data_IF_845767995046
#
_entry.id   IF_845767995046
#
_cell.length_a   1.000
_cell.length_b   1.000
_cell.length_c   1.000
_cell.angle_alpha   90.00
_cell.angle_beta   90.00
_cell.angle_gamma   90.00
#
_symmetry.space_group_name_H-M   'P 1'
#
loop_
_entity.id
_entity.type
_entity.pdbx_description
1 polymer ?
#
# COMPACT_ATOMS: atom_id res chain seq x y z
N UNK A 1 37.79 -18.52 62.38
CA UNK A 1 36.42 -18.93 62.14
C UNK A 1 36.04 -17.92 60.37
N UNK A 2 35.16 -18.48 60.24
CA UNK A 2 35.01 -18.34 58.64
C UNK A 2 35.08 -17.19 58.28
N UNK A 3 35.33 -16.26 57.31
CA UNK A 3 34.67 -15.48 57.04
C UNK A 3 33.78 -15.88 55.42
N UNK A 4 32.35 -15.76 55.27
CA UNK A 4 31.88 -16.56 54.32
C UNK A 4 31.67 -15.54 53.13
N UNK A 5 32.36 -15.65 52.15
CA UNK A 5 32.10 -14.39 50.91
C UNK A 5 30.44 -14.43 50.49
N UNK A 6 29.90 -13.41 50.64
CA UNK A 6 28.76 -13.27 49.76
C UNK A 6 29.16 -13.51 48.11
N UNK A 7 28.84 -14.56 47.59
CA UNK A 7 29.16 -14.95 46.10
C UNK A 7 27.50 -14.16 45.93
N UNK A 8 27.16 -13.07 45.51
CA UNK A 8 26.54 -12.81 44.33
C UNK A 8 26.97 -12.75 43.30
N UNK A 9 26.72 -14.14 42.97
CA UNK A 9 26.87 -14.01 40.81
C UNK A 9 25.91 -13.44 40.45
N UNK A 10 26.48 -12.09 39.42
CA UNK A 10 25.47 -12.17 38.77
C UNK A 10 25.13 -12.79 37.58
N UNK A 11 24.32 -13.63 37.51
CA UNK A 11 23.63 -14.22 36.82
C UNK A 11 23.91 -13.40 35.59
N UNK A 12 24.12 -13.10 34.65
CA UNK A 12 23.51 -12.27 33.13
C UNK A 12 22.60 -12.95 32.63
N UNK A 13 21.81 -11.81 33.16
CA UNK A 13 20.18 -11.98 32.64
C UNK A 13 20.12 -12.15 31.17
N UNK A 14 20.38 -13.01 30.80
CA UNK A 14 20.15 -12.80 28.99
C UNK A 14 18.84 -12.66 28.66
N UNK A 15 18.21 -13.14 29.03
CA UNK A 15 16.44 -12.77 28.91
C UNK A 15 16.22 -11.73 28.45
N UNK A 16 16.96 -10.43 29.12
CA UNK A 16 16.76 -8.95 28.57
C UNK A 16 17.51 -8.81 27.77
N UNK A 17 18.85 -9.24 27.22
CA UNK A 17 19.24 -9.32 26.17
C UNK A 17 18.72 -9.76 24.70
N UNK A 18 18.14 -10.76 25.08
CA UNK A 18 17.19 -11.59 24.38
C UNK A 18 15.93 -10.99 23.27
N UNK A 19 15.25 -10.54 24.54
CA UNK A 19 14.60 -9.73 24.42
C UNK A 19 14.70 -8.30 23.65
N UNK A 20 15.72 -7.77 24.13
CA UNK A 20 15.61 -6.48 23.44
C UNK A 20 16.19 -6.54 22.07
N UNK A 21 16.83 -7.76 21.66
CA UNK A 21 17.41 -7.96 20.32
C UNK A 21 16.06 -8.62 19.55
N UNK A 22 14.80 -9.41 19.76
CA UNK A 22 14.07 -9.69 19.30
C UNK A 22 13.36 -8.85 19.05
N UNK A 23 13.14 -7.28 19.88
CA UNK A 23 12.39 -6.31 19.60
C UNK A 23 12.84 -5.41 18.59
N UNK A 24 14.24 -5.55 17.86
CA UNK A 24 15.04 -4.78 17.51
C UNK A 24 15.08 -5.00 16.02
N UNK A 25 14.96 -6.88 16.02
CA UNK A 25 14.88 -7.54 14.71
C UNK A 25 13.39 -7.46 14.45
N UNK A 26 12.28 -7.57 15.06
CA UNK A 26 10.80 -7.28 14.80
C UNK A 26 10.75 -5.72 13.61
N UNK A 27 11.19 -4.96 14.27
CA UNK A 27 11.19 -3.41 14.62
C UNK A 27 12.12 -3.60 12.82
N UNK A 28 12.65 -3.61 12.45
CA UNK A 28 13.84 -3.38 11.57
C UNK A 28 12.96 -4.28 10.35
N UNK A 29 12.44 -5.57 10.84
CA UNK A 29 11.57 -6.50 9.59
C UNK A 29 10.19 -5.58 9.32
N UNK A 30 9.65 -5.03 10.04
CA UNK A 30 8.56 -3.88 10.10
C UNK A 30 8.70 -3.22 9.08
N UNK A 31 9.82 -2.11 9.20
CA UNK A 31 10.02 -0.91 8.55
C UNK A 31 10.80 -1.15 7.16
N UNK A 32 11.18 -2.38 7.29
CA UNK A 32 11.68 -2.72 5.65
C UNK A 32 10.35 -3.42 4.76
N UNK A 33 9.12 -4.16 5.38
CA UNK A 33 8.20 -4.35 5.03
C UNK A 33 7.51 -3.31 4.40
N UNK A 34 7.16 -1.80 5.26
CA UNK A 34 6.86 -0.83 5.33
C UNK A 34 7.07 -0.25 4.28
N UNK A 35 8.53 -0.30 3.96
CA UNK A 35 9.34 0.65 3.13
C UNK A 35 8.79 -0.12 1.34
N UNK A 36 9.07 -1.92 1.42
CA UNK A 36 8.74 -2.20 0.54
C UNK A 36 7.22 -2.53 -0.35
N UNK A 37 6.04 -2.09 0.62
CA UNK A 37 4.83 -2.06 0.17
C UNK A 37 4.51 -0.18 0.03
N UNK A 38 5.17 0.42 0.51
CA UNK A 38 5.16 2.05 -0.40
C UNK A 38 5.66 1.66 -1.71
N UNK A 39 7.00 1.55 -2.09
CA UNK A 39 7.38 1.16 -3.58
C UNK A 39 6.91 0.40 -4.23
N UNK A 40 5.95 -0.75 -4.06
CA UNK A 40 4.93 -0.94 -4.49
C UNK A 40 3.66 -0.91 -4.93
N UNK A 41 3.23 0.19 -3.98
CA UNK A 41 2.04 0.97 -4.01
C UNK A 41 2.28 1.88 -5.25
N UNK A 42 3.78 2.85 -5.05
CA UNK A 42 4.24 3.69 -5.98
C UNK A 42 4.06 3.44 -7.06
N UNK A 43 4.73 1.78 -7.51
CA UNK A 43 4.92 1.01 -8.60
C UNK A 43 3.48 1.14 -9.54
N UNK A 44 2.81 0.19 -8.83
CA UNK A 44 1.20 -0.12 -8.96
C UNK A 44 0.53 1.07 -9.47
N UNK A 45 0.79 2.21 -8.99
CA UNK A 45 0.24 3.38 -8.92
C UNK A 45 0.78 3.76 -10.50
N UNK A 46 1.88 3.99 -10.74
CA UNK A 46 2.28 4.20 -11.98
C UNK A 46 2.39 3.24 -12.97
N UNK A 47 2.17 2.22 -13.13
CA UNK A 47 1.42 0.96 -13.93
C UNK A 47 0.09 1.66 -14.30
N UNK A 48 -0.28 1.70 -13.25
CA UNK A 48 -2.03 1.84 -13.18
C UNK A 48 -2.24 3.65 -14.26
N UNK A 49 -1.49 4.09 -14.24
CA UNK A 49 -1.29 5.43 -15.00
C UNK A 49 -1.03 5.30 -16.51
N UNK A 50 0.38 4.49 -16.69
CA UNK A 50 0.11 3.94 -17.97
C UNK A 50 -0.94 3.22 -19.07
N UNK A 51 -1.24 2.23 -18.00
CA UNK A 51 -2.30 1.70 -18.33
C UNK A 51 -3.52 2.07 -18.74
N UNK A 52 -4.03 3.05 -17.85
CA UNK A 52 -5.21 4.53 -18.31
C UNK A 52 -4.93 5.49 -19.33
N UNK A 53 -3.54 5.61 -19.41
CA UNK A 53 -3.49 6.74 -20.71
C UNK A 53 -3.02 6.16 -21.88
N UNK A 54 -2.91 4.98 -22.18
CA UNK A 54 -2.59 4.19 -23.37
C UNK A 54 -4.00 3.37 -23.86
N UNK A 55 -5.05 2.70 -21.87
CA UNK A 55 -5.91 2.31 -22.93
C UNK A 55 -6.97 2.94 -23.31
N UNK A 56 -7.14 4.27 -23.06
CA UNK A 56 -8.62 5.33 -22.70
C UNK A 56 -8.36 6.67 -24.03
N UNK A 57 -6.53 6.61 -23.68
CA UNK A 57 -6.75 8.11 -25.05
C UNK A 57 -6.06 7.75 -26.50
N UNK A 58 -5.21 6.10 -25.99
CA UNK A 58 -5.09 5.22 -27.38
C UNK A 58 -5.92 4.22 -27.51
N UNK A 59 -5.67 3.78 -28.59
CA UNK A 59 -6.32 2.98 -29.27
C UNK A 59 -5.82 1.20 -29.10
N UNK A 60 -6.22 0.67 -28.10
CA UNK A 60 -5.07 -0.65 -27.67
C UNK A 60 -6.24 -1.50 -27.84
N UNK A 61 -7.54 -0.93 -28.02
CA UNK A 61 -8.57 -2.50 -28.02
C UNK A 61 -8.58 -3.43 -27.15
N UNK A 62 -9.68 -4.49 -27.25
CA UNK A 62 -10.04 -5.26 -26.52
C UNK A 62 -9.09 -6.22 -26.20
N UNK A 63 -8.78 -6.72 -24.98
CA UNK A 63 -7.73 -7.76 -24.83
C UNK A 63 -6.22 -7.22 -24.51
N UNK A 64 -5.95 -5.97 -24.96
CA UNK A 64 -4.80 -5.52 -24.32
C UNK A 64 -4.23 -5.89 -23.23
N UNK A 65 -5.02 -5.68 -21.58
CA UNK A 65 -4.23 -5.90 -20.61
C UNK A 65 -4.13 -7.37 -20.74
N UNK A 66 -4.81 -8.35 -21.31
CA UNK A 66 -4.58 -9.94 -21.18
C UNK A 66 -3.43 -10.17 -22.08
N UNK A 67 -3.12 -9.48 -23.25
CA UNK A 67 -2.27 -10.00 -24.26
C UNK A 67 -0.62 -9.10 -23.26
N UNK A 68 -0.86 -8.12 -22.70
CA UNK A 68 0.39 -7.37 -21.59
C UNK A 68 0.59 -8.80 -20.45
N UNK A 69 -0.50 -8.75 -19.79
CA UNK A 69 -0.09 -9.81 -18.42
C UNK A 69 0.18 -11.32 -18.90
N UNK A 70 0.38 -11.89 -20.42
CA UNK A 70 0.81 -13.14 -20.63
C UNK A 70 2.12 -12.56 -20.79
N UNK A 71 2.30 -11.84 -22.00
CA UNK A 71 3.37 -11.27 -22.40
C UNK A 71 4.67 -10.77 -21.09
N UNK A 72 4.14 -10.39 -20.20
CA UNK A 72 5.20 -10.15 -19.07
C UNK A 72 5.34 -11.54 -18.32
N UNK A 73 4.18 -12.38 -18.07
CA UNK A 73 4.37 -13.80 -17.68
C UNK A 73 5.66 -14.48 -18.42
N UNK A 74 5.56 -14.48 -19.97
CA UNK A 74 6.69 -15.56 -20.56
C UNK A 74 8.17 -14.91 -20.64
N UNK A 75 8.11 -13.36 -20.62
CA UNK A 75 9.44 -12.73 -20.59
C UNK A 75 9.92 -12.80 -18.86
N UNK A 76 9.45 -12.65 -17.90
CA UNK A 76 10.09 -12.94 -16.74
C UNK A 76 8.96 -13.96 -15.56
N UNK A 77 9.75 -15.24 -16.13
CA UNK A 77 9.38 -16.65 -15.16
C UNK A 77 9.59 -16.36 -13.98
N UNK A 78 8.31 -16.54 -13.26
CA UNK A 78 8.75 -16.55 -11.62
C UNK A 78 8.22 -14.98 -11.13
N UNK A 79 7.87 -13.90 -12.41
CA UNK A 79 6.45 -12.79 -11.79
C UNK A 79 5.23 -13.17 -11.16
N UNK A 80 4.80 -12.33 -10.27
CA UNK A 80 4.16 -12.63 -8.98
C UNK A 80 2.94 -10.96 -9.06
N UNK A 81 1.83 -11.33 -8.99
CA UNK A 81 1.29 -9.93 -8.94
C UNK A 81 0.88 -9.25 -10.18
N UNK A 82 1.36 -10.03 -11.41
CA UNK A 82 1.21 -8.89 -12.51
C UNK A 82 -0.33 -9.53 -13.70
N UNK A 83 -1.08 -10.16 -12.96
CA UNK A 83 -1.75 -10.95 -13.66
C UNK A 83 -3.09 -9.86 -14.35
N UNK A 84 -3.88 -10.25 -15.38
CA UNK A 84 -4.55 -9.49 -15.80
C UNK A 84 -5.66 -8.87 -15.01
N UNK A 85 -5.93 -9.41 -14.08
CA UNK A 85 -6.79 -9.13 -13.35
C UNK A 85 -6.28 -8.03 -12.11
N UNK A 86 -4.85 -7.93 -11.68
CA UNK A 86 -4.13 -7.04 -11.14
C UNK A 86 -3.81 -6.35 -11.90
N UNK A 87 -3.73 -6.25 -13.31
CA UNK A 87 -3.07 -5.00 -14.01
C UNK A 87 -4.02 -4.15 -14.32
N UNK A 88 -5.39 -5.15 -14.52
CA UNK A 88 -6.90 -3.75 -14.28
C UNK A 88 -7.42 -3.09 -12.97
N UNK A 89 -6.78 -4.22 -11.87
CA UNK A 89 -7.05 -3.53 -10.53
C UNK A 89 -5.83 -2.03 -10.92
N UNK A 90 -4.79 -2.32 -11.23
CA UNK A 90 -3.57 -0.99 -10.91
C UNK A 90 -4.44 0.20 -11.44
N UNK A 91 -4.95 -0.03 -12.88
CA UNK A 91 -5.61 1.08 -13.35
C UNK A 91 -6.75 1.59 -12.78
N UNK A 92 -7.43 0.67 -12.06
CA UNK A 92 -8.55 1.26 -11.51
C UNK A 92 -8.07 2.39 -10.30
N UNK A 93 -6.63 1.89 -9.39
CA UNK A 93 -6.01 2.08 -8.31
C UNK A 93 -5.71 3.45 -8.99
N UNK A 94 -5.26 3.98 -9.91
CA UNK A 94 -4.36 5.17 -10.45
C UNK A 94 -5.97 5.82 -10.56
N UNK A 95 -6.70 5.42 -11.36
CA UNK A 95 -7.95 6.09 -11.80
C UNK A 95 -8.94 6.32 -10.61
N UNK A 96 -9.09 5.74 -9.55
CA UNK A 96 -9.83 6.26 -7.95
C UNK A 96 -9.28 7.37 -7.26
N UNK A 97 -7.71 7.27 -7.62
CA UNK A 97 -6.89 7.87 -6.75
C UNK A 97 -6.69 8.94 -7.23
N UNK A 98 -6.02 9.10 -8.38
CA UNK A 98 -6.18 10.50 -8.95
C UNK A 98 -6.17 11.78 -8.82
N UNK A 99 -7.61 11.82 -8.65
CA UNK A 99 -8.29 13.24 -8.48
C UNK A 99 -8.03 13.19 -6.70
N UNK A 100 -7.09 12.87 -5.83
CA UNK A 100 -6.90 13.08 -4.59
C UNK A 100 -5.27 13.56 -4.78
N UNK A 101 -4.24 12.72 -5.31
CA UNK A 101 -2.89 12.71 -5.61
C UNK A 101 -2.04 13.81 -6.83
N UNK A 102 -3.17 13.68 -7.67
CA UNK A 102 -2.49 14.58 -8.75
C UNK A 102 -3.35 16.01 -9.18
N UNK A 103 -2.62 17.46 -8.91
CA UNK A 103 -3.08 18.56 -9.10
C UNK A 103 -3.43 18.45 -10.98
N UNK A 104 -4.48 19.35 -11.67
CA UNK A 104 -4.80 19.69 -12.41
C UNK A 104 -3.31 20.02 -13.64
N UNK A 105 -2.37 20.57 -12.88
CA UNK A 105 -1.47 20.85 -13.56
C UNK A 105 -0.25 20.09 -13.84
N UNK A 106 0.00 18.83 -12.69
CA UNK A 106 0.60 17.72 -12.80
C UNK A 106 0.06 16.80 -14.08
N UNK A 107 -0.56 17.00 -14.54
CA UNK A 107 -1.39 16.24 -15.90
C UNK A 107 -0.84 16.56 -17.17
N UNK A 108 -0.35 17.72 -17.33
CA UNK A 108 -0.05 18.59 -18.41
C UNK A 108 1.68 18.64 -18.75
N UNK A 109 2.30 18.34 -17.45
CA UNK A 109 3.98 17.99 -17.97
C UNK A 109 4.63 16.57 -18.13
N UNK A 110 3.60 15.87 -17.46
CA UNK A 110 4.20 14.10 -18.03
C UNK A 110 4.58 14.15 -19.31
N UNK A 111 6.28 13.44 -19.81
CA UNK A 111 6.18 12.43 -20.42
C UNK A 111 5.68 11.09 -21.28
N UNK A 112 3.94 11.36 -21.02
CA UNK A 112 3.18 10.09 -20.93
C UNK A 112 3.62 9.17 -22.07
N UNK A 113 4.13 10.17 -23.24
CA UNK A 113 4.27 9.80 -24.74
C UNK A 113 5.59 8.72 -24.43
N UNK A 114 6.28 8.52 -24.12
CA UNK A 114 7.50 7.88 -24.46
C UNK A 114 8.29 6.30 -23.50
N UNK A 115 7.16 5.71 -22.79
CA UNK A 115 7.75 4.88 -22.40
C UNK A 115 8.13 4.27 -21.48
N UNK A 116 8.48 5.55 -20.29
CA UNK A 116 8.68 5.52 -19.34
C UNK A 116 7.87 5.49 -17.97
N UNK A 117 7.67 4.41 -16.84
CA UNK A 117 7.03 4.59 -15.35
C UNK A 117 7.57 5.07 -14.39
N UNK A 118 6.91 6.41 -13.84
CA UNK A 118 7.36 7.01 -12.58
C UNK A 118 6.77 6.10 -11.83
N UNK A 119 7.47 5.55 -11.13
CA UNK A 119 7.66 4.99 -9.86
C UNK A 119 7.96 5.63 -8.44
N UNK A 120 7.84 6.64 -8.50
CA UNK A 120 7.93 7.61 -7.22
C UNK A 120 6.92 8.87 -7.26
N UNK A 121 5.83 8.38 -7.90
CA UNK A 121 4.95 9.52 -8.08
C UNK A 121 4.27 9.53 -6.68
N UNK A 122 3.89 8.48 -5.18
CA UNK A 122 4.01 7.73 -4.61
C UNK A 122 4.24 8.30 -3.03
N UNK A 123 5.79 8.65 -3.77
CA UNK A 123 6.73 8.56 -2.25
C UNK A 123 7.20 10.15 -2.55
N UNK A 124 6.77 11.60 -3.37
CA UNK A 124 7.39 12.15 -3.06
C UNK A 124 5.70 13.14 -2.54
N UNK A 125 6.00 14.54 -1.80
CA UNK A 125 4.67 15.17 -1.24
C UNK A 125 4.87 16.24 -1.91
N UNK A 126 4.70 16.31 -3.42
CA UNK A 126 4.18 17.29 -4.67
C UNK A 126 3.14 17.13 -4.72
N UNK A 127 2.14 16.20 -4.09
CA UNK A 127 0.35 16.17 -3.95
C UNK A 127 0.28 17.33 -2.64
N UNK A 128 -1.26 17.74 -3.07
CA UNK A 128 -1.98 18.36 -2.18
C UNK A 128 -2.05 17.62 -0.47
N UNK A 129 -1.55 16.59 -0.67
CA UNK A 129 -2.08 15.48 0.51
C UNK A 129 -1.04 15.44 1.70
N UNK A 130 -1.43 15.16 2.92
CA UNK A 130 -0.68 15.62 4.43
C UNK A 130 0.30 14.88 4.17
N UNK A 131 1.17 14.49 4.99
CA UNK A 131 2.82 13.37 4.98
C UNK A 131 1.21 12.75 5.79
N UNK A 132 0.94 12.90 7.19
CA UNK A 132 0.33 12.12 8.19
C UNK A 132 -0.71 10.97 6.68
N UNK A 133 -1.62 11.42 6.31
CA UNK A 133 -2.07 10.89 4.86
C UNK A 133 -1.47 10.09 4.19
N UNK A 134 -0.54 10.43 3.75
CA UNK A 134 0.60 9.37 3.08
C UNK A 134 1.05 8.60 3.66
N UNK A 135 1.54 8.68 5.03
CA UNK A 135 1.87 7.49 5.47
C UNK A 135 0.44 6.72 5.99
N UNK A 136 -0.81 6.65 6.42
CA UNK A 136 -1.90 6.15 6.78
C UNK A 136 -2.12 5.21 5.01
N UNK A 137 -2.14 5.97 4.00
CA UNK A 137 -2.05 5.20 2.62
C UNK A 137 -0.77 4.38 2.78
N UNK A 138 0.55 4.78 2.68
CA UNK A 138 1.33 3.86 2.48
C UNK A 138 1.35 2.36 3.44
N UNK A 139 0.44 2.72 4.86
CA UNK A 139 0.51 1.87 5.66
C UNK A 139 -0.43 0.35 5.35
N UNK A 140 -0.82 0.52 4.16
CA UNK A 140 -1.78 -0.50 3.79
C UNK A 140 -1.83 -1.09 2.58
N UNK A 141 -2.12 -2.33 2.39
CA UNK A 141 -1.63 -3.09 1.27
C UNK A 141 -2.59 -2.78 -0.18
N UNK A 142 -1.84 -3.10 -1.27
CA UNK A 142 -2.59 -3.05 -2.34
C UNK A 142 -3.79 -3.64 -2.11
N UNK A 143 -4.28 -4.66 -1.79
CA UNK A 143 -5.39 -5.73 -1.66
C UNK A 143 -6.47 -4.41 -1.12
N UNK A 144 -5.87 -4.66 -0.06
CA UNK A 144 -6.76 -3.41 0.86
C UNK A 144 -7.29 -2.33 -0.15
N UNK A 145 -6.77 -1.96 -0.53
CA UNK A 145 -7.18 -0.67 -1.55
C UNK A 145 -7.73 -0.98 -2.06
N UNK A 146 -7.31 -2.07 -3.53
CA UNK A 146 -8.47 -2.85 -4.06
C UNK A 146 -9.79 -2.66 -3.67
N UNK A 147 -10.28 -3.40 -2.31
CA UNK A 147 -11.12 -3.94 -1.49
C UNK A 147 -12.05 -2.55 -1.24
N UNK A 148 -11.24 -1.73 -0.77
CA UNK A 148 -11.72 0.03 -0.41
C UNK A 148 -12.70 0.69 -1.88
N UNK A 149 -11.82 0.30 -3.01
CA UNK A 149 -11.90 0.87 -4.21
C UNK A 149 -13.23 0.51 -4.53
N UNK A 150 -13.65 -1.08 -4.78
CA UNK A 150 -14.62 -1.90 -4.90
C UNK A 150 -15.97 -1.99 -4.50
N UNK A 151 -16.13 -1.44 -3.66
CA UNK A 151 -16.90 -0.88 -1.90
C UNK A 151 -17.52 0.24 -1.35
N UNK A 152 -16.77 0.88 -1.79
CA UNK A 152 -16.84 2.43 -1.64
C UNK A 152 -16.82 3.45 -2.73
N UNK A 153 -17.65 4.73 -2.85
CA UNK A 153 -17.40 5.83 -3.90
C UNK A 153 -16.98 6.93 -3.72
N UNK A 154 -17.42 7.16 -1.91
CA UNK A 154 -17.11 8.28 -1.42
C UNK A 154 -15.84 8.39 -1.19
N UNK A 155 -14.90 9.43 -1.36
CA UNK A 155 -13.92 9.83 -1.15
C UNK A 155 -13.30 9.74 0.40
N UNK A 156 -14.18 10.48 1.19
CA UNK A 156 -13.72 10.51 2.32
C UNK A 156 -14.35 9.20 3.26
N UNK A 157 -15.47 8.50 2.65
CA UNK A 157 -15.48 7.74 3.60
C UNK A 157 -14.07 6.64 3.27
N UNK A 158 -13.76 6.23 2.01
CA UNK A 158 -12.19 5.34 1.92
C UNK A 158 -11.12 5.35 2.95
N UNK A 159 -11.20 7.23 3.07
CA UNK A 159 -10.29 7.57 3.75
C UNK A 159 -10.49 7.24 4.97
N UNK A 160 -11.82 7.11 5.83
CA UNK A 160 -11.91 6.60 7.16
C UNK A 160 -12.05 5.37 7.12
N UNK A 161 -12.07 4.34 5.99
CA UNK A 161 -11.98 2.75 6.12
C UNK A 161 -10.09 2.56 6.05
N UNK A 162 -9.38 3.58 5.60
CA UNK A 162 -8.14 2.94 5.33
C UNK A 162 -7.49 3.46 7.30
N UNK A 163 -7.84 4.42 7.91
CA UNK A 163 -7.64 4.87 9.11
C UNK A 163 -8.05 3.58 9.99
N UNK A 164 -9.47 3.30 9.91
CA UNK A 164 -10.76 2.41 10.24
C UNK A 164 -9.60 0.85 10.60
N UNK A 165 -9.21 0.42 9.43
CA UNK A 165 -8.69 -0.77 8.75
C UNK A 165 -6.94 -0.96 9.56
N UNK A 166 -6.57 0.47 9.81
CA UNK A 166 -4.74 0.55 10.42
C UNK A 166 -5.20 0.12 12.22
N UNK A 167 -5.89 1.04 12.44
CA UNK A 167 -6.60 1.65 14.10
C UNK A 167 -6.91 -0.21 14.57
N UNK A 168 -7.86 -0.90 13.88
CA UNK A 168 -8.13 -2.20 14.18
C UNK A 168 -7.67 -2.92 13.65
N UNK A 169 -6.36 -3.09 13.19
CA UNK A 169 -5.44 -4.08 12.46
C UNK A 169 -6.58 -5.21 11.51
N UNK A 170 -7.57 -4.39 11.41
CA UNK A 170 -8.47 -5.49 9.84
C UNK A 170 -7.68 -6.15 8.95
N UNK A 171 -8.07 -7.66 8.90
CA UNK A 171 -7.47 -7.89 7.80
C UNK A 171 -8.46 -7.35 6.30
N UNK A 172 -7.83 -8.25 5.08
CA UNK A 172 -8.59 -7.70 3.86
C UNK A 172 -9.87 -8.16 3.63
N UNK A 173 -10.23 -9.62 4.45
CA UNK A 173 -11.43 -9.83 4.56
C UNK A 173 -12.29 -9.30 5.68
N UNK A 174 -12.06 -8.75 6.45
CA UNK A 174 -12.89 -8.63 7.36
C UNK A 174 -13.47 -6.65 6.82
N UNK A 175 -12.63 -6.19 6.61
CA UNK A 175 -12.43 -4.80 6.13
C UNK A 175 -13.84 -4.91 4.85
N UNK A 176 -13.53 -5.85 3.78
CA UNK A 176 -14.76 -6.20 3.04
C UNK A 176 -15.97 -6.58 3.83
N UNK A 177 -15.97 -6.94 4.84
CA UNK A 177 -17.60 -7.12 5.66
C UNK A 177 -17.90 -5.79 5.96
N UNK A 178 -16.62 -4.77 6.85
CA UNK A 178 -17.21 -4.03 7.51
C UNK A 178 -17.22 -2.35 6.30
N UNK A 179 -16.86 -2.70 5.18
CA UNK A 179 -17.46 -1.86 3.87
C UNK A 179 -18.95 -2.57 4.02
N UNK A 180 -19.76 -4.13 3.52
CA UNK A 180 -20.56 -4.37 3.21
C UNK A 180 -21.51 -3.06 4.17
N UNK A 181 -21.40 -3.26 5.71
CA UNK A 181 -21.86 -2.97 6.76
C UNK A 181 -22.15 -1.05 6.72
N UNK A 182 -21.34 -0.43 6.04
CA UNK A 182 -21.10 1.07 6.27
C UNK A 182 -20.95 1.68 7.70
N UNK A 183 -19.95 0.61 7.92
CA UNK A 183 -19.71 1.06 9.59
C UNK A 183 -18.63 2.48 9.98
N UNK A 184 -18.17 2.83 8.15
CA UNK A 184 -17.55 4.39 8.13
C UNK A 184 -18.75 5.61 8.66
N UNK A 185 -20.13 5.04 8.71
CA UNK A 185 -21.39 5.86 8.89
C UNK A 185 -21.21 6.05 9.95
N UNK A 186 -21.35 4.81 10.79
CA UNK A 186 -21.63 4.69 12.53
C UNK A 186 -20.66 5.03 13.18
N UNK A 187 -19.09 5.02 12.73
CA UNK A 187 -17.80 4.92 13.48
C UNK A 187 -17.63 6.81 13.70
N UNK A 188 -17.50 7.48 14.47
CA UNK A 188 -17.44 9.17 14.82
C UNK A 188 -19.21 9.23 15.50
N UNK A 189 -19.96 8.46 15.58
CA UNK A 189 -21.10 8.69 16.67
C UNK A 189 -20.90 7.88 17.28
N UNK A 190 -20.25 8.12 18.48
CA UNK A 190 -20.32 7.17 20.01
C UNK A 190 -20.35 8.59 20.69
N UNK A 191 -22.00 7.45 21.99
CA UNK A 191 -22.56 8.92 23.15
C UNK A 191 -21.20 9.35 23.66
#
# INVERSE_FOLDING_TARGET
MKIEKFSSNPTTDYSVAVNTIKEAILRSQYQAAKLVNREMLSLYYGIGRYISANSRERFWGTGAIKAISERLRKDMPGLKGFSESSLKNMRMFYEEWSPVFESKDTLAISPIMIGEIETTLLLSPKSPITIDDLELFGNLSFTHHVRILNGEKDVAKRWKYIKLALENKWDTRFLQQQIKENVADHYGVMP
#
